data_IF_770214317409
#
_entry.id   IF_770214317409
#
_cell.length_a   1.000
_cell.length_b   1.000
_cell.length_c   1.000
_cell.angle_alpha   90.00
_cell.angle_beta   90.00
_cell.angle_gamma   90.00
#
_symmetry.space_group_name_H-M   'P 1'
#
loop_
_entity.id
_entity.type
_entity.pdbx_description
1 polymer ?
#
# COMPACT_ATOMS: atom_id res chain seq x y z
N UNK A 1 -28.65 -12.62 18.23
CA UNK A 1 -28.10 -11.74 17.10
C UNK A 1 -26.97 -12.37 17.05
N UNK A 2 -26.19 -13.33 16.20
CA UNK A 2 -24.74 -13.51 15.91
C UNK A 2 -24.30 -12.58 14.85
N UNK A 3 -23.20 -11.62 15.72
CA UNK A 3 -22.56 -11.18 14.69
C UNK A 3 -21.48 -12.15 14.35
N UNK A 4 -21.28 -12.99 13.12
CA UNK A 4 -19.98 -13.82 12.66
C UNK A 4 -18.84 -13.55 12.55
N UNK A 5 -18.22 -12.23 12.60
CA UNK A 5 -16.77 -11.72 12.75
C UNK A 5 -16.68 -11.50 14.36
N UNK A 6 -15.99 -12.52 15.11
CA UNK A 6 -14.78 -11.48 16.20
C UNK A 6 -13.70 -11.43 15.19
N UNK A 7 -13.47 -10.67 14.76
CA UNK A 7 -12.21 -9.54 14.61
C UNK A 7 -11.20 -9.79 15.40
N UNK A 8 -10.32 -10.85 15.63
CA UNK A 8 -9.72 -11.28 17.17
C UNK A 8 -8.51 -10.05 16.60
N UNK A 9 -8.36 -9.20 16.54
CA UNK A 9 -7.23 -8.41 16.42
C UNK A 9 -5.59 -8.23 17.61
N UNK A 10 -5.58 -10.28 16.82
CA UNK A 10 -4.05 -10.09 17.34
C UNK A 10 -2.97 -10.10 16.94
N UNK A 11 -2.01 -10.24 17.06
CA UNK A 11 -0.59 -9.40 16.70
C UNK A 11 -0.44 -10.39 15.38
N UNK A 12 -0.41 -11.78 15.96
CA UNK A 12 -0.30 -12.84 14.28
C UNK A 12 -1.05 -12.51 13.34
N UNK A 13 -2.15 -11.55 13.75
CA UNK A 13 -3.58 -10.91 12.07
C UNK A 13 -2.79 -9.70 11.45
N UNK A 14 -1.94 -8.97 12.78
CA UNK A 14 -1.26 -7.62 12.19
C UNK A 14 -0.28 -8.40 11.38
N UNK A 15 0.83 -9.29 11.43
CA UNK A 15 1.66 -9.74 10.86
C UNK A 15 1.69 -10.31 9.48
N UNK A 16 0.19 -11.34 9.49
CA UNK A 16 0.04 -11.95 8.84
C UNK A 16 -1.14 -10.74 7.31
N UNK A 17 -1.27 -9.64 7.79
CA UNK A 17 -1.61 -8.43 6.88
C UNK A 17 -0.53 -7.73 6.05
N UNK A 18 -0.05 -7.85 6.90
CA UNK A 18 1.50 -6.78 6.77
C UNK A 18 2.17 -7.35 5.76
N UNK A 19 2.37 -8.86 6.50
CA UNK A 19 3.03 -9.81 4.68
C UNK A 19 2.41 -9.89 3.73
N UNK A 20 1.04 -9.57 3.44
CA UNK A 20 0.44 -9.42 2.50
C UNK A 20 0.07 -8.82 2.05
N UNK A 21 0.43 -7.64 2.64
CA UNK A 21 0.28 -6.25 1.93
C UNK A 21 1.58 -6.21 1.20
N UNK A 22 2.81 -6.25 2.29
CA UNK A 22 3.76 -6.03 1.75
C UNK A 22 3.91 -6.78 0.50
N UNK A 23 3.49 -8.05 0.53
CA UNK A 23 3.57 -9.43 -1.36
C UNK A 23 2.95 -8.63 -1.88
N UNK A 24 1.69 -7.60 -1.90
CA UNK A 24 0.82 -7.56 -3.12
C UNK A 24 1.55 -6.13 -3.70
N UNK A 25 2.55 -5.25 -2.97
CA UNK A 25 3.24 -4.35 -3.14
C UNK A 25 4.06 -4.67 -4.24
N UNK A 26 4.83 -5.78 -3.68
CA UNK A 26 6.20 -5.90 -4.62
C UNK A 26 5.43 -6.77 -5.83
N UNK A 27 4.34 -7.33 -5.58
CA UNK A 27 3.77 -8.09 -7.03
C UNK A 27 3.21 -7.10 -8.19
N UNK A 28 3.06 -5.96 -8.15
CA UNK A 28 2.40 -5.28 -8.53
C UNK A 28 2.99 -3.41 -8.75
N UNK A 29 4.47 -3.65 -9.17
CA UNK A 29 4.79 -2.48 -9.66
C UNK A 29 4.64 -1.22 -10.12
N UNK A 30 3.47 -1.65 -11.34
CA UNK A 30 2.79 -0.82 -12.37
C UNK A 30 1.09 -0.30 -11.41
N UNK A 31 0.76 -1.07 -10.19
CA UNK A 31 0.10 -0.31 -9.90
C UNK A 31 0.10 0.22 -8.65
N UNK A 32 1.55 0.22 -8.13
CA UNK A 32 1.67 0.81 -7.10
C UNK A 32 2.06 2.43 -7.67
N UNK A 33 2.59 2.60 -9.10
CA UNK A 33 3.31 3.57 -9.46
C UNK A 33 1.83 4.64 -9.86
N UNK A 34 1.21 3.64 -10.54
CA UNK A 34 -0.09 4.27 -10.49
C UNK A 34 -1.42 5.05 -9.69
N UNK A 35 -1.12 4.40 -8.47
CA UNK A 35 -1.51 4.81 -7.48
C UNK A 35 -0.67 5.72 -6.91
N UNK A 36 0.37 5.92 -7.10
CA UNK A 36 1.09 6.85 -6.25
C UNK A 36 0.81 8.03 -7.17
N UNK A 37 1.21 8.04 -8.89
CA UNK A 37 0.67 9.51 -9.23
C UNK A 37 -0.92 9.46 -9.47
N UNK A 38 -1.52 8.91 -9.05
CA UNK A 38 -3.05 9.24 -9.11
C UNK A 38 -3.36 10.05 -7.92
N UNK A 39 -2.49 9.59 -6.60
CA UNK A 39 -2.40 10.44 -4.86
C UNK A 39 -1.63 11.96 -5.43
N UNK A 40 -0.64 11.69 -5.99
CA UNK A 40 0.04 12.92 -6.25
C UNK A 40 -0.70 13.75 -6.83
N UNK A 41 -1.36 13.77 -8.33
CA UNK A 41 -2.51 14.22 -8.86
C UNK A 41 -3.27 14.79 -7.78
N UNK A 42 -4.27 13.78 -7.29
CA UNK A 42 -4.84 14.53 -6.22
C UNK A 42 -4.89 15.47 -5.48
N UNK A 43 -3.89 15.28 -4.66
CA UNK A 43 -2.64 16.14 -3.52
C UNK A 43 -2.41 17.38 -4.48
N UNK A 44 -2.38 17.60 -5.80
CA UNK A 44 -1.83 19.03 -6.73
C UNK A 44 -2.88 19.70 -6.74
N UNK A 45 -4.19 18.94 -7.22
CA UNK A 45 -5.46 19.45 -7.39
C UNK A 45 -6.28 19.98 -5.66
N UNK A 46 -5.95 19.07 -4.90
CA UNK A 46 -6.34 19.57 -3.08
C UNK A 46 -5.73 21.30 -2.99
N UNK A 47 -4.13 20.99 -3.56
CA UNK A 47 -3.35 22.45 -3.28
C UNK A 47 -3.56 23.56 -4.06
N UNK A 48 -4.52 23.24 -5.00
CA UNK A 48 -4.27 24.52 -6.57
C UNK A 48 -6.01 24.65 -5.85
N UNK A 49 -6.81 24.23 -5.37
CA UNK A 49 -7.88 24.42 -4.81
C UNK A 49 -7.73 25.00 -3.62
N UNK A 50 -7.24 24.81 -2.79
CA UNK A 50 -6.97 25.43 -1.34
C UNK A 50 -6.69 26.93 -1.56
N UNK A 51 -5.81 27.28 -2.35
CA UNK A 51 -5.41 28.86 -2.80
C UNK A 51 -5.84 29.35 -4.16
N UNK A 52 -6.69 30.69 -3.74
CA UNK A 52 -7.14 31.46 -4.48
C UNK A 52 -6.16 31.99 -5.81
N UNK A 53 -4.77 32.30 -4.92
CA UNK A 53 -3.79 33.62 -5.65
C UNK A 53 -2.32 32.02 -5.47
N UNK A 54 -2.14 32.88 -7.74
CA UNK A 54 -0.67 32.19 -7.76
C UNK A 54 0.49 32.34 -7.83
N UNK A 55 0.71 33.40 -6.83
CA UNK A 55 1.49 34.09 -6.00
C UNK A 55 2.34 33.39 -4.50
N UNK A 56 1.63 32.95 -4.04
CA UNK A 56 2.04 31.84 -3.07
C UNK A 56 2.42 30.60 -3.21
N UNK A 57 1.42 30.08 -4.32
CA UNK A 57 2.33 28.64 -5.03
C UNK A 57 3.39 29.02 -5.61
N UNK A 58 4.13 29.74 -6.50
CA UNK A 58 5.45 29.25 -7.02
C UNK A 58 5.99 29.67 -5.98
N UNK A 59 6.26 30.75 -4.74
CA UNK A 59 7.13 30.80 -3.63
C UNK A 59 7.65 29.33 -3.10
N UNK A 60 6.70 28.36 -3.17
CA UNK A 60 6.99 27.17 -1.95
C UNK A 60 7.09 26.15 -3.13
N UNK A 61 7.10 26.18 -4.25
CA UNK A 61 7.07 25.39 -5.46
C UNK A 61 8.01 24.03 -5.19
N UNK A 62 9.10 24.02 -5.39
CA UNK A 62 10.49 23.29 -5.28
C UNK A 62 10.28 22.00 -3.84
N UNK A 63 9.91 23.30 -2.98
CA UNK A 63 9.90 22.16 -1.61
C UNK A 63 8.95 21.37 -1.35
N UNK A 64 7.91 22.17 -1.69
CA UNK A 64 6.58 21.08 -1.64
C UNK A 64 6.15 20.47 -2.62
N UNK A 65 6.68 20.05 -3.20
CA UNK A 65 6.58 19.15 -5.00
C UNK A 65 7.42 18.01 -4.87
N UNK A 66 8.53 17.85 -3.92
CA UNK A 66 8.88 16.52 -3.04
C UNK A 66 7.90 16.39 -1.85
N UNK A 67 7.61 16.79 -0.98
CA UNK A 67 6.32 17.21 -0.10
C UNK A 67 5.34 15.79 -0.77
N UNK A 68 4.83 16.59 -1.67
CA UNK A 68 3.54 15.64 -2.47
C UNK A 68 4.02 14.48 -2.86
N UNK A 69 4.85 14.25 -3.42
CA UNK A 69 5.55 13.02 -4.22
C UNK A 69 5.61 11.96 -2.85
N UNK A 70 6.11 12.69 -1.54
CA UNK A 70 6.31 11.73 -0.56
C UNK A 70 5.22 11.09 0.28
N UNK A 71 4.06 12.40 0.13
CA UNK A 71 2.82 11.86 0.75
C UNK A 71 1.85 10.81 -0.20
N UNK A 72 2.44 11.35 -1.16
CA UNK A 72 1.45 10.74 -2.11
C UNK A 72 2.15 8.92 -2.26
N UNK A 73 3.94 8.58 -2.18
CA UNK A 73 4.31 7.36 -1.91
C UNK A 73 3.88 6.64 -0.74
N UNK A 74 3.48 7.46 0.66
CA UNK A 74 3.16 6.60 1.44
C UNK A 74 1.55 6.34 1.79
N UNK A 75 1.11 7.20 1.20
CA UNK A 75 -0.54 7.08 1.18
C UNK A 75 -0.74 6.18 0.13
N UNK A 76 0.21 5.48 -1.17
CA UNK A 76 -0.01 4.83 -1.43
C UNK A 76 0.05 3.29 -1.04
N UNK A 77 0.66 3.25 -0.14
CA UNK A 77 0.55 1.64 0.90
C UNK A 77 -0.94 1.36 1.58
N UNK A 78 -1.71 2.71 1.46
CA UNK A 78 -2.95 1.88 2.13
C UNK A 78 -4.53 1.43 1.21
N UNK A 79 -4.30 1.32 -0.32
CA UNK A 79 -4.72 0.15 -0.79
C UNK A 79 -4.55 -1.03 -0.63
N UNK A 80 -3.11 -1.25 -0.38
CA UNK A 80 -2.19 -2.63 -0.61
C UNK A 80 -2.52 -3.41 0.72
N UNK A 81 -2.83 -2.29 2.13
CA UNK A 81 -3.05 -3.00 3.26
C UNK A 81 -4.29 -3.19 3.75
N UNK A 82 -5.03 -2.56 2.39
CA UNK A 82 -6.42 -2.86 2.36
C UNK A 82 -6.59 -4.42 2.17
N UNK A 83 -6.13 -4.52 0.93
CA UNK A 83 -6.01 -5.78 -0.18
C UNK A 83 -5.37 -6.78 1.01
N UNK A 84 -4.14 -6.45 1.52
CA UNK A 84 -3.44 -7.19 2.62
C UNK A 84 -4.77 -7.89 3.51
N UNK A 85 -5.20 -7.20 4.04
CA UNK A 85 -6.69 -7.70 4.95
C UNK A 85 -7.51 -8.38 4.17
N UNK A 86 -7.77 -8.35 2.74
CA UNK A 86 -8.76 -9.17 2.16
C UNK A 86 -7.81 -10.77 2.12
N UNK A 87 -6.98 -10.69 1.79
CA UNK A 87 -5.99 -11.83 1.51
C UNK A 87 -5.87 -12.67 2.83
N UNK A 88 -5.09 -11.75 4.01
CA UNK A 88 -5.08 -12.66 5.08
C UNK A 88 -6.55 -13.15 5.21
N UNK A 89 -7.50 -12.58 5.37
CA UNK A 89 -8.98 -12.92 5.71
C UNK A 89 -9.37 -14.13 4.97
N UNK A 90 -9.13 -13.95 3.71
CA UNK A 90 -9.54 -15.18 2.68
C UNK A 90 -8.67 -16.38 2.98
N UNK A 91 -7.22 -16.58 3.26
CA UNK A 91 -6.27 -17.73 3.05
C UNK A 91 -7.12 -17.89 5.25
N UNK A 92 -7.28 -16.69 5.70
CA UNK A 92 -7.79 -17.71 7.36
C UNK A 92 -9.12 -18.50 7.12
N UNK A 93 -9.69 -17.79 6.21
CA UNK A 93 -11.25 -18.80 6.33
C UNK A 93 -11.13 -19.65 5.71
N UNK A 94 -10.39 -19.94 5.13
CA UNK A 94 -10.18 -21.15 4.20
C UNK A 94 -8.94 -22.38 4.53
N UNK A 95 -7.77 -22.20 5.05
CA UNK A 95 -6.54 -22.83 5.32
C UNK A 95 -6.46 -22.78 6.99
N UNK A 96 -7.06 -21.30 7.62
CA UNK A 96 -6.47 -21.34 8.87
C UNK A 96 -5.72 -20.57 9.66
N UNK A 97 -4.99 -19.66 10.44
CA UNK A 97 -4.53 -18.92 10.95
C UNK A 97 -3.10 -18.82 10.91
N UNK A 98 -2.67 -20.22 10.83
CA UNK A 98 -1.22 -20.27 10.77
C UNK A 98 -0.18 -20.57 8.95
N UNK A 99 -1.49 -20.68 8.02
CA UNK A 99 -1.19 -21.17 7.37
C UNK A 99 -1.71 -19.54 6.02
N UNK A 100 -2.18 -18.32 6.89
CA UNK A 100 -2.35 -16.87 6.39
C UNK A 100 -1.01 -16.35 6.37
N UNK A 101 -0.02 -16.79 7.70
CA UNK A 101 1.27 -16.12 7.98
C UNK A 101 2.67 -16.70 7.21
N UNK A 102 2.34 -18.16 7.08
CA UNK A 102 3.41 -18.72 6.45
C UNK A 102 3.68 -18.80 4.89
N UNK A 103 2.14 -18.73 4.23
CA UNK A 103 1.89 -18.11 3.02
C UNK A 103 2.29 -17.08 2.54
N UNK A 104 2.19 -16.17 3.58
CA UNK A 104 2.68 -14.62 3.16
C UNK A 104 3.43 -14.59 3.18
N UNK A 105 4.59 -15.50 4.23
CA UNK A 105 6.07 -15.20 4.01
C UNK A 105 6.21 -15.54 3.23
N UNK A 106 6.39 -16.39 2.37
CA UNK A 106 6.66 -17.35 1.28
C UNK A 106 6.36 -16.19 0.12
N UNK A 107 5.16 -15.90 -0.14
CA UNK A 107 4.60 -14.68 -1.21
C UNK A 107 5.85 -13.82 -0.67
N UNK A 108 6.07 -13.27 0.21
CA UNK A 108 6.73 -12.26 -0.09
C UNK A 108 8.26 -12.44 -0.32
N UNK A 109 8.86 -13.68 0.16
CA UNK A 109 10.09 -14.38 -0.54
C UNK A 109 10.29 -14.01 -2.28
N UNK A 110 9.31 -15.29 -2.03
CA UNK A 110 9.61 -15.18 -3.83
C UNK A 110 9.25 -14.01 -4.99
N UNK A 111 8.41 -12.53 -4.04
CA UNK A 111 7.82 -11.67 -4.58
C UNK A 111 9.40 -10.74 -4.71
N UNK A 112 9.49 -10.52 -3.57
CA UNK A 112 10.68 -9.89 -3.21
C UNK A 112 12.25 -10.39 -4.55
N UNK A 113 12.10 -11.70 -4.36
CA UNK A 113 13.31 -12.22 -5.45
C UNK A 113 12.79 -11.53 -7.26
N UNK A 114 11.52 -12.08 -7.43
CA UNK A 114 10.81 -11.45 -8.67
C UNK A 114 11.47 -10.34 -8.56
N UNK A 115 11.08 -9.05 -8.09
CA UNK A 115 11.57 -7.74 -7.58
C UNK A 115 12.75 -7.22 -8.14
N UNK A 116 13.79 -8.47 -7.48
CA UNK A 116 14.99 -7.82 -7.39
C UNK A 116 15.64 -8.03 -8.65
N UNK A 117 15.16 -9.24 -9.27
CA UNK A 117 15.29 -9.75 -10.73
C UNK A 117 14.83 -8.84 -11.49
N UNK A 118 13.69 -8.55 -11.87
CA UNK A 118 13.06 -7.79 -12.43
C UNK A 118 14.03 -6.15 -12.21
N UNK A 119 14.41 -5.61 -11.34
CA UNK A 119 15.20 -4.32 -11.22
C UNK A 119 16.36 -4.30 -11.70
N UNK A 120 17.07 -5.66 -11.76
CA UNK A 120 18.46 -5.99 -12.51
C UNK A 120 18.38 -5.70 -13.97
N UNK A 121 17.10 -6.16 -14.29
CA UNK A 121 17.19 -6.17 -16.07
C UNK A 121 16.70 -4.52 -16.41
N UNK A 122 16.58 -3.76 -15.66
CA UNK A 122 16.15 -2.60 -16.18
C UNK A 122 17.36 -1.44 -15.98
#
# INVERSE_FOLDING_TARGET
MLVPFQLNLDTTTIAGVSLWALALYLFLPSLRDWIAKQINRWLNFAERSLYFSAEEFEKTRPARESQNAFYASLLSIFPFLGAGIFCNWGIEVSLGQSWAISTGILACMALGVYELGRQSQM
#
